data_IF_735455515199
#
_entry.id   IF_735455515199
#
_cell.length_a   1.000
_cell.length_b   1.000
_cell.length_c   1.000
_cell.angle_alpha   90.00
_cell.angle_beta   90.00
_cell.angle_gamma   90.00
#
_symmetry.space_group_name_H-M   'P 1'
#
loop_
_entity.id
_entity.type
_entity.pdbx_description
1 polymer ?
#
# COMPACT_ATOMS: atom_id res chain seq x y z
N UNK A 1 15.66 -3.28 -18.31
CA UNK A 1 15.14 -3.23 -16.76
C UNK A 1 14.40 -3.55 -15.72
N UNK A 2 14.43 -3.69 -14.67
CA UNK A 2 13.71 -4.54 -13.45
C UNK A 2 12.82 -3.30 -12.61
N UNK A 3 11.48 -3.71 -13.06
CA UNK A 3 10.57 -3.24 -12.00
C UNK A 3 10.75 -3.36 -10.73
N UNK A 4 10.23 -1.96 -10.12
CA UNK A 4 10.39 -2.57 -8.47
C UNK A 4 8.58 -2.78 -7.87
N UNK A 5 8.89 -3.46 -6.64
CA UNK A 5 7.63 -4.26 -6.21
C UNK A 5 7.44 -3.29 -5.23
N UNK A 6 6.30 -2.71 -5.08
CA UNK A 6 5.59 -1.54 -4.17
C UNK A 6 4.21 -2.28 -3.87
N UNK A 7 4.36 -1.97 -1.68
CA UNK A 7 2.84 -2.65 -1.32
C UNK A 7 2.14 -1.77 -1.11
N UNK A 8 0.74 -1.91 -1.23
CA UNK A 8 -0.06 -0.31 -0.80
C UNK A 8 -0.63 -0.54 0.76
N UNK A 9 -0.44 0.47 1.03
CA UNK A 9 -0.72 0.64 2.22
C UNK A 9 -1.92 1.94 2.96
N UNK A 10 -2.73 1.83 3.37
CA UNK A 10 -4.05 2.73 3.69
C UNK A 10 -5.16 1.92 4.03
N UNK A 11 -6.16 3.17 4.06
CA UNK A 11 -7.37 2.37 5.05
C UNK A 11 -8.29 1.51 4.53
N UNK A 12 -8.53 0.46 5.28
CA UNK A 12 -9.02 -0.44 4.94
C UNK A 12 -10.81 -0.40 5.25
N UNK A 13 -10.31 -0.73 6.89
CA UNK A 13 -11.50 -0.95 8.10
C UNK A 13 -12.31 0.09 7.52
N UNK A 14 -13.71 0.14 7.83
CA UNK A 14 -14.28 1.44 8.27
C UNK A 14 -14.71 1.93 6.84
N UNK A 15 -13.85 1.81 5.55
CA UNK A 15 -14.00 2.14 4.40
C UNK A 15 -14.87 1.87 3.14
N UNK A 16 -16.33 1.63 2.92
CA UNK A 16 -16.94 0.98 2.38
C UNK A 16 -16.18 0.52 0.78
N UNK A 17 -15.25 1.69 0.78
CA UNK A 17 -15.30 2.03 -1.34
C UNK A 17 -13.68 1.60 -0.69
N UNK A 18 -12.57 0.94 0.07
CA UNK A 18 -11.41 0.50 -0.24
C UNK A 18 -10.84 -0.32 -1.55
N UNK A 19 -12.07 -1.20 -1.81
CA UNK A 19 -11.48 -1.45 -3.12
C UNK A 19 -10.82 -0.78 -4.53
N UNK A 20 -11.58 0.08 -4.59
CA UNK A 20 -12.16 1.12 -5.73
C UNK A 20 -10.87 1.83 -5.79
N UNK A 21 -10.44 2.05 -3.92
CA UNK A 21 -9.38 2.93 -4.13
C UNK A 21 -8.12 2.55 -4.09
N UNK A 22 -7.66 1.63 -3.60
CA UNK A 22 -6.94 0.34 -3.76
C UNK A 22 -6.55 0.21 -5.22
N UNK A 23 -7.47 -0.19 -6.05
CA UNK A 23 -7.39 -0.52 -7.55
C UNK A 23 -6.81 0.70 -8.13
N UNK A 24 -7.68 1.87 -8.08
CA UNK A 24 -7.37 3.20 -8.79
C UNK A 24 -6.02 3.06 -8.38
N UNK A 25 -5.23 3.30 -7.32
CA UNK A 25 -4.24 3.66 -6.81
C UNK A 25 -2.89 2.37 -7.80
N UNK A 26 -3.09 0.92 -7.32
CA UNK A 26 -2.94 -0.03 -8.39
C UNK A 26 -2.55 0.47 -9.70
N UNK A 27 -3.40 0.66 -10.51
CA UNK A 27 -3.70 1.29 -11.56
C UNK A 27 -2.66 2.11 -12.23
N UNK A 28 -2.64 2.88 -11.43
CA UNK A 28 -1.43 4.41 -11.76
C UNK A 28 -0.26 4.15 -11.38
N UNK A 29 -0.07 3.30 -10.12
CA UNK A 29 1.32 3.12 -10.24
C UNK A 29 2.08 2.24 -11.31
N UNK A 30 1.02 0.69 -11.53
CA UNK A 30 1.57 0.21 -12.80
C UNK A 30 1.65 0.61 -14.12
N UNK A 31 0.83 1.76 -14.09
CA UNK A 31 1.01 3.02 -15.09
C UNK A 31 2.49 3.19 -15.02
N UNK A 32 2.78 3.69 -14.14
CA UNK A 32 4.56 4.09 -13.78
C UNK A 32 5.85 3.57 -13.56
N UNK A 33 5.33 2.08 -14.15
CA UNK A 33 6.07 1.01 -14.14
C UNK A 33 6.47 -0.13 -12.98
N UNK A 34 5.73 -0.16 -11.60
CA UNK A 34 5.51 -0.96 -10.26
C UNK A 34 5.30 -2.40 -10.87
N UNK A 35 5.13 -2.77 -10.25
CA UNK A 35 4.60 -4.11 -9.57
C UNK A 35 3.74 -4.27 -8.07
N UNK A 36 2.72 -3.73 -8.32
CA UNK A 36 1.83 -3.76 -6.97
C UNK A 36 1.68 -4.90 -6.76
N UNK A 37 1.66 -4.97 -5.04
CA UNK A 37 1.11 -6.37 -4.36
C UNK A 37 -0.09 -5.03 -3.02
N UNK A 38 -0.90 -5.38 -3.46
CA UNK A 38 -2.42 -5.08 -3.57
C UNK A 38 -3.38 -5.67 -2.18
N UNK A 39 -2.98 -5.47 -0.75
CA UNK A 39 -3.51 -6.53 0.51
C UNK A 39 -5.19 -5.98 0.37
N UNK A 40 -5.60 -5.50 -0.57
CA UNK A 40 -7.70 -5.15 -0.58
C UNK A 40 -7.87 -6.00 -1.25
N UNK A 41 -7.16 -7.19 -2.17
CA UNK A 41 -7.31 -8.68 -2.98
C UNK A 41 -7.15 -9.65 -1.89
N UNK A 42 -7.46 -9.56 -0.42
CA UNK A 42 -7.64 -10.54 0.20
C UNK A 42 -9.09 -10.53 0.55
N UNK A 43 -9.40 -11.77 1.19
CA UNK A 43 -10.98 -11.50 1.71
C UNK A 43 -11.46 -10.74 2.80
N UNK A 44 -12.34 -9.71 2.20
CA UNK A 44 -13.19 -9.05 3.12
C UNK A 44 -13.44 -9.24 4.65
N UNK A 45 -13.51 -10.86 4.61
CA UNK A 45 -14.26 -11.21 6.05
C UNK A 45 -13.60 -12.83 5.73
N UNK A 46 -13.84 -13.34 7.20
CA UNK A 46 -13.24 -14.66 7.43
C UNK A 46 -12.13 -14.81 8.57
N UNK A 47 -11.14 -13.87 8.34
CA UNK A 47 -10.22 -13.77 9.54
C UNK A 47 -10.44 -12.51 10.39
N UNK A 48 -9.37 -13.19 11.71
CA UNK A 48 -9.39 -11.94 13.16
C UNK A 48 -8.67 -10.91 11.82
N UNK A 49 -8.59 -9.78 13.04
CA UNK A 49 -7.56 -8.50 12.16
C UNK A 49 -6.54 -8.83 12.79
N UNK A 50 -5.86 -9.83 13.09
CA UNK A 50 -4.09 -9.94 13.32
C UNK A 50 -4.05 -11.06 12.30
N UNK A 51 -4.74 -11.86 12.32
CA UNK A 51 -4.64 -12.56 11.03
C UNK A 51 -4.36 -11.80 9.69
N UNK A 52 -5.42 -10.76 9.42
CA UNK A 52 -4.61 -9.97 8.31
C UNK A 52 -3.72 -9.33 7.85
N UNK A 53 -2.95 -8.56 9.37
CA UNK A 53 -2.01 -7.64 9.59
C UNK A 53 -0.97 -9.09 9.20
N UNK A 54 -0.68 -10.27 9.79
CA UNK A 54 0.16 -11.45 9.50
C UNK A 54 0.85 -11.75 7.89
N UNK A 55 -0.62 -11.81 7.42
CA UNK A 55 -0.90 -11.57 5.92
C UNK A 55 -0.07 -10.47 5.14
N UNK A 56 -0.53 -9.35 5.86
CA UNK A 56 -0.26 -8.18 4.97
C UNK A 56 0.96 -7.71 5.29
N UNK A 57 1.43 -7.77 6.57
CA UNK A 57 2.78 -7.96 7.23
C UNK A 57 3.85 -8.85 5.78
N UNK A 58 3.32 -9.93 5.30
CA UNK A 58 4.51 -10.88 4.84
C UNK A 58 4.34 -10.36 3.59
N UNK A 59 3.40 -9.39 2.68
CA UNK A 59 3.39 -9.13 1.58
C UNK A 59 4.32 -8.33 1.37
N UNK A 60 4.37 -7.15 2.67
CA UNK A 60 5.05 -5.94 2.51
C UNK A 60 6.04 -6.06 2.69
N UNK A 61 6.67 -7.60 3.55
CA UNK A 61 8.01 -7.56 3.52
C UNK A 61 8.78 -8.11 2.14
N UNK A 62 8.03 -8.89 1.16
CA UNK A 62 8.71 -9.35 0.18
C UNK A 62 8.89 -7.92 -1.07
N UNK A 63 8.41 -6.29 -0.75
CA UNK A 63 8.39 -5.77 -1.57
C UNK A 63 9.66 -4.62 -1.22
N UNK A 64 10.01 -4.26 -2.58
CA UNK A 64 11.18 -3.53 -2.37
C UNK A 64 10.85 -1.90 -1.71
N UNK A 65 9.77 -1.59 -1.70
CA UNK A 65 9.36 -0.71 -1.00
C UNK A 65 7.63 -0.06 -1.00
N UNK A 66 6.98 0.81 0.03
CA UNK A 66 5.79 0.93 0.86
C UNK A 66 5.11 2.25 -0.05
N UNK A 67 4.15 1.92 -0.75
CA UNK A 67 3.48 3.49 -0.94
C UNK A 67 2.49 3.76 0.00
N UNK A 68 2.19 4.82 0.37
CA UNK A 68 1.05 5.19 1.70
C UNK A 68 0.02 5.95 0.84
N UNK A 69 -1.43 5.25 0.99
CA UNK A 69 -2.51 6.35 0.52
C UNK A 69 -3.03 7.74 1.56
N UNK A 70 -3.60 8.47 0.75
CA UNK A 70 -3.58 9.45 1.85
C UNK A 70 -4.35 9.19 3.46
N UNK A 71 -5.07 8.59 3.15
CA UNK A 71 -5.84 8.21 4.80
C UNK A 71 -4.91 6.89 5.45
N UNK A 72 -4.00 6.88 5.26
CA UNK A 72 -3.12 5.84 6.31
C UNK A 72 -3.26 6.81 7.18
N UNK A 73 -3.33 7.31 7.73
CA UNK A 73 -3.15 7.75 9.58
C UNK A 73 -4.42 7.45 9.92
N UNK A 74 -5.49 7.85 9.41
CA UNK A 74 -6.81 7.11 9.92
C UNK A 74 -6.57 5.58 9.63
N UNK A 75 -5.90 4.88 9.82
CA UNK A 75 -6.06 3.53 9.74
C UNK A 75 -4.96 2.76 10.66
N UNK A 76 -5.04 2.00 11.61
CA UNK A 76 -4.52 1.08 12.73
C UNK A 76 -3.52 0.66 12.38
N UNK A 77 -3.88 -0.56 11.22
CA UNK A 77 -2.69 -1.30 10.29
C UNK A 77 -1.82 -0.46 9.32
N UNK A 78 -2.45 0.44 8.77
CA UNK A 78 -1.25 1.08 8.12
C UNK A 78 -0.16 1.92 8.75
N UNK A 79 -0.90 2.24 9.84
CA UNK A 79 0.29 3.34 10.69
C UNK A 79 1.04 1.98 11.19
N UNK A 80 0.68 0.46 11.65
CA UNK A 80 1.97 -0.39 12.12
C UNK A 80 2.88 -0.67 11.07
N UNK A 81 2.36 -0.97 9.51
CA UNK A 81 2.78 -0.96 8.57
C UNK A 81 3.81 0.24 8.12
N UNK A 82 3.64 1.63 8.64
CA UNK A 82 4.50 2.62 8.43
C UNK A 82 5.71 2.30 9.17
N UNK A 83 5.37 2.10 10.92
CA UNK A 83 6.52 1.69 11.63
C UNK A 83 7.43 0.22 11.37
N UNK A 84 6.62 -0.66 10.83
CA UNK A 84 7.70 -1.57 10.27
C UNK A 84 8.31 -1.34 9.60
N UNK A 85 7.86 -0.76 8.61
CA UNK A 85 8.85 -0.03 6.80
C UNK A 85 9.87 1.06 7.66
N UNK A 86 9.47 1.44 8.75
CA UNK A 86 10.74 2.68 8.87
C UNK A 86 11.57 2.01 9.86
N UNK A 87 11.19 0.52 10.78
CA UNK A 87 12.34 0.04 11.64
C UNK A 87 13.11 -1.38 10.52
N UNK A 88 12.74 -1.23 9.49
CA UNK A 88 13.62 -2.07 8.55
C UNK A 88 14.30 -1.41 7.57
N UNK A 89 14.22 -0.13 7.28
CA UNK A 89 14.89 1.03 6.69
C UNK A 89 14.20 0.65 5.15
N UNK A 90 12.94 -0.07 5.28
CA UNK A 90 12.50 0.21 3.65
C UNK A 90 12.19 1.51 3.22
N UNK A 91 12.74 1.64 2.08
CA UNK A 91 12.10 2.91 1.39
C UNK A 91 10.54 2.49 1.07
N UNK A 92 10.08 3.95 1.08
CA UNK A 92 8.39 4.27 1.40
C UNK A 92 8.67 5.35 0.73
N UNK A 93 7.63 5.69 0.10
CA UNK A 93 6.83 7.57 -0.35
C UNK A 93 5.61 7.11 -0.15
N UNK A 94 5.07 8.68 -0.18
CA UNK A 94 3.38 9.05 -0.40
C UNK A 94 2.45 8.88 -1.58
N UNK A 95 1.54 8.30 -1.85
CA UNK A 95 1.02 8.45 -2.94
C UNK A 95 0.67 9.73 -3.81
N UNK A 96 -0.02 10.39 -3.12
CA UNK A 96 -0.31 11.41 -3.58
C UNK A 96 0.97 12.55 -3.85
N UNK A 97 2.06 12.31 -3.09
CA UNK A 97 3.54 13.27 -3.59
C UNK A 97 4.24 12.59 -5.12
N UNK A 98 4.30 11.44 -4.63
CA UNK A 98 4.35 10.63 -6.22
C UNK A 98 3.09 11.24 -7.10
N UNK A 99 2.03 11.17 -6.94
CA UNK A 99 1.08 11.35 -8.30
C UNK A 99 1.69 13.20 -8.64
N UNK A 100 1.26 13.86 -7.78
CA UNK A 100 2.13 15.18 -8.26
C UNK A 100 3.15 15.39 -9.11
N UNK A 101 4.22 14.67 -8.08
CA UNK A 101 5.17 15.28 -9.05
C UNK A 101 5.30 13.96 -10.01
N UNK A 102 4.83 12.92 -10.45
CA UNK A 102 4.79 12.42 -12.32
C UNK A 102 3.57 13.31 -12.81
N UNK A 103 2.51 14.12 -12.57
CA UNK A 103 2.00 14.85 -13.20
C UNK A 103 2.58 16.09 -13.61
N UNK A 104 3.54 16.72 -12.60
CA UNK A 104 4.29 18.43 -13.15
C UNK A 104 5.14 18.01 -13.54
N UNK A 105 6.05 16.75 -13.77
CA UNK A 105 7.00 16.24 -14.80
C UNK A 105 6.78 16.12 -15.87
N UNK A 106 5.59 15.60 -16.35
CA UNK A 106 5.26 15.70 -17.70
C UNK A 106 5.23 16.89 -18.80
#
# INVERSE_FOLDING_TARGET
>A
MQKKTVYLAGKITGDPFYRAKFYEAQRKLEEGGFIVVNPALLPSEGFAWEAYMRMAGAMLNECAEVCFLPDWKESKGAQREFDEAFMQEKPFFFFEEWEAKRNAGE
#
